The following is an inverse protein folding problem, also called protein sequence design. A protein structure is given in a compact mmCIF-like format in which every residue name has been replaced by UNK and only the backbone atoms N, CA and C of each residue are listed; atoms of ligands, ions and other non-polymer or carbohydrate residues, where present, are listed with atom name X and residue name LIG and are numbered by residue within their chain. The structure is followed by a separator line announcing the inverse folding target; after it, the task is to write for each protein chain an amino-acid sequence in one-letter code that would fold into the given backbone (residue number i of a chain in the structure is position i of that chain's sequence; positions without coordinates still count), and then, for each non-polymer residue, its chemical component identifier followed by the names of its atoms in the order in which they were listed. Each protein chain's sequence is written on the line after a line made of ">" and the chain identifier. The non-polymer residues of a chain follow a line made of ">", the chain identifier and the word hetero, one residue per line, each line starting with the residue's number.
data_IF_246287310965
#
_entry.id   IF_246287310965
#
_cell.length_a   1.000
_cell.length_b   1.000
_cell.length_c   1.000
_cell.angle_alpha   90.00
_cell.angle_beta   90.00
_cell.angle_gamma   90.00
#
_symmetry.space_group_name_H-M   'P 1'
#
loop_
_entity.id
_entity.type
_entity.pdbx_description
1 polymer ?
#
# COMPACT_ATOMS: atom_id res chain seq x y z
N UNK A 1 33.01 -16.43 -13.56
CA UNK A 1 31.51 -17.20 -12.83
C UNK A 1 30.80 -17.53 -14.15
N UNK A 2 30.72 -18.90 -14.69
CA UNK A 2 29.54 -19.05 -16.08
C UNK A 2 29.02 -18.35 -15.80
N UNK A 3 28.58 -17.93 -17.33
CA UNK A 3 27.28 -16.89 -18.11
C UNK A 3 25.99 -17.33 -17.50
N UNK A 4 25.92 -19.10 -17.60
CA UNK A 4 24.32 -19.50 -17.18
C UNK A 4 24.06 -18.84 -15.56
N UNK A 5 25.08 -19.07 -14.71
CA UNK A 5 24.98 -18.43 -12.84
C UNK A 5 24.68 -17.30 -13.18
N UNK A 6 25.26 -16.01 -13.62
CA UNK A 6 24.97 -14.32 -14.05
C UNK A 6 23.35 -14.50 -14.26
N UNK A 7 23.32 -15.41 -15.58
CA UNK A 7 21.57 -15.16 -16.14
C UNK A 7 20.83 -15.84 -14.66
N UNK A 8 20.84 -16.96 -14.19
CA UNK A 8 20.20 -16.93 -13.23
C UNK A 8 20.20 -16.00 -12.14
N UNK A 9 21.18 -15.57 -11.77
CA UNK A 9 21.18 -14.72 -10.58
C UNK A 9 20.40 -13.31 -10.51
N UNK A 10 20.52 -13.16 -11.86
CA UNK A 10 19.85 -11.69 -12.59
C UNK A 10 18.29 -11.77 -12.50
N UNK A 11 17.76 -12.85 -12.97
CA UNK A 11 16.74 -13.97 -12.94
C UNK A 11 16.15 -13.64 -11.40
N UNK A 12 16.74 -13.73 -10.54
CA UNK A 12 16.15 -14.20 -9.44
C UNK A 12 15.98 -12.67 -8.83
N UNK A 13 17.57 -11.89 -8.53
CA UNK A 13 17.29 -10.87 -8.52
C UNK A 13 15.77 -9.61 -9.20
N UNK A 14 15.64 -10.16 -10.32
CA UNK A 14 14.52 -9.59 -11.06
C UNK A 14 13.05 -9.92 -10.42
N UNK A 15 12.86 -11.13 -9.99
CA UNK A 15 11.82 -11.78 -8.90
C UNK A 15 11.76 -11.29 -7.62
N UNK A 16 12.89 -11.09 -7.13
CA UNK A 16 12.70 -10.60 -5.77
C UNK A 16 12.35 -8.80 -5.74
N UNK A 17 12.57 -8.66 -6.63
CA UNK A 17 11.92 -6.85 -6.89
C UNK A 17 10.72 -6.86 -7.21
N UNK A 18 10.47 -7.71 -7.96
CA UNK A 18 8.96 -7.30 -8.31
C UNK A 18 8.06 -8.11 -7.64
N UNK A 19 8.91 -9.15 -6.16
CA UNK A 19 7.77 -9.55 -4.86
C UNK A 19 8.02 -8.28 -3.84
N UNK A 20 8.95 -7.46 -3.91
CA UNK A 20 9.17 -6.15 -2.90
C UNK A 20 7.98 -5.85 -3.15
N UNK A 21 8.07 -5.14 -4.52
CA UNK A 21 7.19 -3.99 -5.25
C UNK A 21 5.79 -4.42 -4.76
N UNK A 22 5.06 -6.03 -5.05
CA UNK A 22 3.76 -6.51 -4.65
C UNK A 22 3.45 -6.40 -3.55
N UNK A 23 4.64 -6.92 -2.34
CA UNK A 23 4.19 -7.11 -1.45
C UNK A 23 3.83 -5.37 -0.80
N UNK A 24 4.70 -4.76 -0.83
CA UNK A 24 4.33 -3.30 -0.24
C UNK A 24 2.95 -2.82 -0.79
N UNK A 25 2.62 -3.14 -2.29
CA UNK A 25 0.84 -2.75 -2.17
C UNK A 25 0.13 -3.33 -1.93
N UNK A 26 0.28 -4.82 -1.28
CA UNK A 26 -0.94 -5.32 -0.93
C UNK A 26 -0.30 -5.16 0.42
N UNK A 27 0.03 -4.67 1.49
CA UNK A 27 0.47 -4.80 2.79
C UNK A 27 -0.50 -3.03 3.23
N UNK A 28 -0.58 -2.21 2.40
CA UNK A 28 -1.18 -1.24 2.55
C UNK A 28 -3.03 -1.43 2.50
N UNK A 29 -3.68 -2.29 2.86
CA UNK A 29 -5.12 -2.53 2.73
C UNK A 29 -5.84 -1.65 4.20
N UNK A 30 -4.97 -0.99 4.89
CA UNK A 30 -5.69 -0.25 5.86
C UNK A 30 -6.12 0.76 6.02
N UNK A 31 -5.27 1.69 4.70
CA UNK A 31 -5.87 2.96 4.43
C UNK A 31 -6.37 2.94 3.37
N UNK A 32 -8.03 3.48 3.95
CA UNK A 32 -8.63 4.27 2.73
C UNK A 32 -8.67 5.53 2.50
N UNK A 33 -9.24 6.14 1.39
CA UNK A 33 -9.50 7.70 1.49
C UNK A 33 -11.18 7.74 1.72
N UNK A 34 -12.05 8.43 2.65
CA UNK A 34 -13.06 8.76 2.52
C UNK A 34 -13.39 10.07 1.61
N UNK A 35 -14.57 10.36 0.58
CA UNK A 35 -14.75 11.66 0.70
C UNK A 35 -16.06 12.28 1.10
N UNK A 36 -16.14 13.07 1.91
CA UNK A 36 -17.62 13.26 1.96
C UNK A 36 -18.23 14.27 1.45
N UNK A 37 -19.64 14.18 1.26
CA UNK A 37 -19.97 15.43 0.24
C UNK A 37 -21.23 15.42 1.18
N UNK A 38 -21.11 17.11 1.96
CA UNK A 38 -22.03 18.17 2.34
C UNK A 38 -22.62 18.97 1.72
N UNK A 39 -23.27 19.78 2.56
CA UNK A 39 -24.16 21.24 1.95
C UNK A 39 -23.13 21.83 1.80
N UNK A 40 -21.69 22.06 2.49
CA UNK A 40 -20.38 22.96 2.49
C UNK A 40 -19.35 22.48 1.43
N UNK A 41 -19.47 21.69 0.86
CA UNK A 41 -18.48 21.04 -0.42
C UNK A 41 -17.81 19.57 0.15
N UNK A 42 -16.77 19.59 -0.74
CA UNK A 42 -16.39 17.82 -0.50
C UNK A 42 -15.20 17.93 0.22
N UNK A 43 -14.98 17.39 1.49
CA UNK A 43 -13.97 17.12 2.06
C UNK A 43 -13.52 15.27 2.32
N UNK A 44 -12.32 15.43 2.11
CA UNK A 44 -11.26 14.37 2.17
C UNK A 44 -10.68 14.03 3.37
N UNK A 45 -10.63 12.60 3.69
CA UNK A 45 -9.85 12.32 4.94
C UNK A 45 -9.31 10.81 4.83
N UNK A 46 -7.74 10.58 5.24
CA UNK A 46 -7.26 9.32 5.09
C UNK A 46 -7.98 8.90 6.38
N UNK A 47 -8.31 7.26 6.16
CA UNK A 47 -9.18 6.67 7.74
C UNK A 47 -7.79 5.40 7.53
N UNK A 48 -7.08 5.50 8.38
CA UNK A 48 -6.16 4.26 9.00
C UNK A 48 -6.55 3.37 9.61
N UNK A 49 -7.14 2.66 9.01
CA UNK A 49 -7.30 1.01 10.46
C UNK A 49 -6.77 0.42 11.36
N UNK A 50 -6.09 -0.17 12.24
CA UNK A 50 -5.68 -0.95 13.16
C UNK A 50 -5.15 -2.29 12.52
N UNK A 51 -6.41 -2.90 11.51
CA UNK A 51 -6.42 -3.83 10.40
C UNK A 51 -7.36 -4.10 9.43
N UNK A 52 -6.90 -5.06 8.83
CA UNK A 52 -8.01 -5.07 7.26
C UNK A 52 -8.83 -6.42 7.48
N UNK A 53 -8.74 -6.99 8.82
CA UNK A 53 -9.89 -8.32 9.38
C UNK A 53 -10.63 -7.45 10.25
N UNK A 54 -9.97 -6.19 11.10
CA UNK A 54 -11.12 -6.21 12.37
C UNK A 54 -10.90 -4.22 11.78
N UNK A 55 -12.01 -3.59 12.06
CA UNK A 55 -12.25 -2.41 11.83
C UNK A 55 -12.62 -1.23 12.90
N UNK A 56 -12.11 -1.90 13.97
CA UNK A 56 -13.14 -1.58 15.34
C UNK A 56 -12.25 -0.63 15.87
N UNK A 57 -10.96 -0.48 15.28
CA UNK A 57 -10.03 0.83 15.74
C UNK A 57 -9.67 1.61 14.31
N UNK A 58 -9.36 2.60 14.54
CA UNK A 58 -9.01 3.51 13.54
C UNK A 58 -8.53 5.12 13.75
N UNK A 59 -7.48 5.28 13.07
CA UNK A 59 -7.29 6.86 12.77
C UNK A 59 -7.33 7.91 11.77
N UNK A 60 -8.16 8.96 11.94
CA UNK A 60 -8.11 9.77 10.88
C UNK A 60 -7.58 11.15 10.78
N UNK A 61 -7.22 11.24 9.38
CA UNK A 61 -5.71 12.34 9.07
C UNK A 61 -6.51 13.15 7.81
N UNK A 62 -6.18 14.31 8.36
CA UNK A 62 -7.26 15.42 6.96
C UNK A 62 -6.23 15.17 5.71
N UNK A 63 -6.64 15.42 4.85
CA UNK A 63 -5.75 15.34 3.31
C UNK A 63 -5.22 16.33 3.07
N UNK A 64 -5.66 17.69 3.86
CA UNK A 64 -4.36 18.92 4.07
C UNK A 64 -3.30 19.12 4.57
N UNK A 65 -2.92 17.99 5.11
CA UNK A 65 -1.53 17.43 5.93
C UNK A 65 -0.71 17.32 5.13
#
# INVERSE_FOLDING_TARGET
>A
MEERVVKKLILFLLFLLIYIQIFSLQSKKNLVKVDIIGKSGIKSYYVNFSNEQNLDSFEIYDTSD
#
